data_IF_354847270114
#
_entry.id   IF_354847270114
#
_cell.length_a   1.000
_cell.length_b   1.000
_cell.length_c   1.000
_cell.angle_alpha   90.00
_cell.angle_beta   90.00
_cell.angle_gamma   90.00
#
_symmetry.space_group_name_H-M   'P 1'
#
loop_
_entity.id
_entity.type
_entity.pdbx_description
1 polymer ?
#
# COMPACT_ATOMS: atom_id res chain seq x y z
N UNK A 1 16.77 8.14 6.27
CA UNK A 1 16.79 7.14 5.70
C UNK A 1 17.81 6.12 5.87
N UNK A 2 18.92 6.16 6.56
CA UNK A 2 19.49 5.12 6.77
C UNK A 2 19.23 3.94 7.99
N UNK A 3 18.76 4.68 8.83
CA UNK A 3 18.04 3.65 10.17
C UNK A 3 16.76 3.24 9.32
N UNK A 4 15.85 3.94 8.38
CA UNK A 4 14.81 2.89 7.85
C UNK A 4 15.23 1.65 7.40
N UNK A 5 16.20 2.11 6.40
CA UNK A 5 16.60 0.78 5.35
C UNK A 5 17.19 -0.30 6.54
N UNK A 6 18.28 -0.03 7.43
CA UNK A 6 19.02 -1.08 8.40
C UNK A 6 17.52 -1.31 8.91
N UNK A 7 17.19 -0.81 9.90
CA UNK A 7 15.55 -1.50 10.29
C UNK A 7 14.84 -2.33 9.32
N UNK A 8 14.66 -1.69 7.93
CA UNK A 8 13.83 -2.67 7.17
C UNK A 8 14.48 -4.00 6.77
N UNK A 9 15.73 -3.80 6.34
CA UNK A 9 16.69 -4.87 6.46
C UNK A 9 17.10 -5.54 7.59
N UNK A 10 17.07 -5.19 8.68
CA UNK A 10 17.32 -6.20 9.96
C UNK A 10 15.77 -7.11 10.01
N UNK A 11 14.68 -6.26 9.98
CA UNK A 11 13.10 -6.60 10.24
C UNK A 11 13.25 -7.97 9.04
N UNK A 12 13.35 -7.92 8.04
CA UNK A 12 13.05 -8.53 6.84
C UNK A 12 14.07 -10.25 7.28
N UNK A 13 15.33 -9.65 7.65
CA UNK A 13 16.23 -11.18 7.59
C UNK A 13 15.89 -11.92 8.70
N UNK A 14 15.52 -11.71 10.11
CA UNK A 14 14.81 -11.89 11.37
C UNK A 14 13.38 -12.72 10.76
N UNK A 15 12.54 -11.78 10.14
CA UNK A 15 11.68 -12.46 9.54
C UNK A 15 12.28 -13.96 8.54
N UNK A 16 12.89 -13.36 7.95
CA UNK A 16 13.06 -14.70 6.53
C UNK A 16 13.43 -15.92 7.79
N UNK A 17 14.68 -15.34 8.40
CA UNK A 17 14.98 -17.08 9.82
C UNK A 17 13.48 -17.44 10.49
N UNK A 18 12.64 -16.59 10.68
CA UNK A 18 12.01 -17.25 11.52
C UNK A 18 10.82 -17.72 10.77
N UNK A 19 10.75 -17.16 9.44
CA UNK A 19 10.00 -18.21 8.36
C UNK A 19 10.15 -19.76 7.79
N UNK A 20 11.45 -19.51 7.71
CA UNK A 20 12.45 -20.78 7.10
C UNK A 20 12.77 -21.47 8.36
N UNK A 21 13.48 -20.91 9.21
CA UNK A 21 14.23 -21.80 10.24
C UNK A 21 13.54 -22.18 11.20
N UNK A 22 12.69 -21.76 11.44
CA UNK A 22 11.46 -21.77 13.19
C UNK A 22 10.78 -23.39 11.91
N UNK A 23 10.00 -23.37 11.38
CA UNK A 23 9.50 -24.41 11.06
C UNK A 23 10.61 -25.84 10.79
N UNK A 24 12.20 -25.47 9.68
CA UNK A 24 12.87 -26.10 9.62
C UNK A 24 13.42 -27.02 10.80
N UNK A 25 13.44 -26.09 11.99
CA UNK A 25 13.98 -26.84 13.62
C UNK A 25 12.82 -27.89 13.73
N UNK A 26 11.67 -27.52 13.88
CA UNK A 26 10.46 -27.92 14.56
C UNK A 26 10.57 -29.36 13.97
N UNK A 27 10.72 -29.04 12.03
CA UNK A 27 10.52 -30.51 11.58
C UNK A 27 11.70 -31.58 12.20
N UNK A 28 12.19 -31.37 12.82
CA UNK A 28 13.28 -32.72 13.15
C UNK A 28 12.88 -33.06 14.97
N UNK A 29 11.53 -31.98 15.22
CA UNK A 29 10.81 -32.75 16.53
C UNK A 29 9.49 -33.48 15.77
N UNK A 30 8.97 -34.73 16.73
CA UNK A 30 7.80 -35.22 15.99
C UNK A 30 7.03 -34.64 17.07
N UNK A 31 6.16 -34.10 16.22
CA UNK A 31 4.70 -33.28 16.79
C UNK A 31 3.54 -34.06 15.92
N UNK A 32 2.95 -33.63 17.47
CA UNK A 32 1.03 -33.48 17.17
C UNK A 32 0.64 -33.24 16.10
N UNK A 33 -0.46 -33.13 15.43
CA UNK A 33 -1.37 -32.65 14.16
C UNK A 33 -2.17 -31.21 14.94
N UNK A 34 -2.59 -30.89 16.06
CA UNK A 34 -2.92 -29.73 16.89
C UNK A 34 -1.53 -29.26 17.23
N UNK A 35 -0.63 -29.88 17.37
CA UNK A 35 0.50 -28.79 18.13
C UNK A 35 0.58 -28.24 16.44
N UNK A 36 1.17 -28.41 15.48
CA UNK A 36 1.31 -28.31 14.28
C UNK A 36 0.66 -27.31 13.58
N UNK A 37 -0.71 -27.60 14.25
CA UNK A 37 -1.56 -26.17 13.45
C UNK A 37 -1.88 -24.95 13.91
N UNK A 38 -1.63 -25.07 15.39
CA UNK A 38 -1.60 -23.81 16.22
C UNK A 38 -0.26 -23.19 16.43
N UNK A 39 0.74 -23.91 16.03
CA UNK A 39 2.37 -23.32 15.37
C UNK A 39 2.19 -22.54 13.52
N UNK A 40 1.39 -23.29 13.50
CA UNK A 40 0.96 -22.74 11.51
C UNK A 40 -0.26 -21.35 11.80
N UNK A 41 -0.80 -21.23 12.33
CA UNK A 41 -2.05 -20.37 12.71
C UNK A 41 -0.97 -18.91 13.58
N UNK A 42 -0.19 -18.99 14.57
CA UNK A 42 0.54 -18.27 15.35
C UNK A 42 1.71 -17.79 14.52
N UNK A 43 2.36 -18.47 13.29
CA UNK A 43 3.07 -18.18 11.95
C UNK A 43 2.60 -17.15 10.77
N UNK A 44 0.84 -17.34 10.92
CA UNK A 44 0.60 -16.37 9.76
C UNK A 44 0.20 -15.21 10.25
N UNK A 45 0.05 -15.01 12.09
CA UNK A 45 -0.48 -13.69 12.82
C UNK A 45 1.06 -13.18 12.99
N UNK A 46 2.61 -13.90 12.99
CA UNK A 46 3.51 -13.16 13.19
C UNK A 46 3.75 -12.05 12.19
N UNK A 47 3.66 -12.90 10.59
CA UNK A 47 3.74 -12.40 9.63
C UNK A 47 2.95 -11.30 9.11
N UNK A 48 1.95 -11.42 9.54
CA UNK A 48 0.69 -10.56 9.62
C UNK A 48 1.56 -8.82 10.47
N UNK A 49 1.90 -9.54 12.01
CA UNK A 49 1.94 -8.17 12.49
C UNK A 49 3.42 -7.38 11.72
N UNK A 50 4.15 -8.30 11.75
CA UNK A 50 5.61 -8.11 11.22
C UNK A 50 5.36 -7.09 9.90
N UNK A 51 4.38 -7.02 8.88
CA UNK A 51 4.04 -6.84 7.99
C UNK A 51 3.60 -5.34 7.90
N UNK A 52 2.34 -5.51 9.00
CA UNK A 52 1.40 -3.63 9.37
C UNK A 52 2.58 -3.22 10.20
N UNK A 53 3.98 -3.74 10.88
CA UNK A 53 4.72 -2.72 11.76
C UNK A 53 5.64 -1.94 10.68
N UNK A 54 6.16 -3.00 9.31
CA UNK A 54 7.10 -2.59 8.23
C UNK A 54 6.37 -1.17 7.51
N UNK A 55 4.97 -1.65 7.33
CA UNK A 55 4.24 -0.66 6.78
C UNK A 55 3.50 0.37 7.24
N UNK A 56 3.36 0.39 8.66
CA UNK A 56 3.44 1.66 9.70
C UNK A 56 4.50 2.72 9.91
N UNK A 57 5.74 1.49 10.26
CA UNK A 57 6.99 2.67 9.82
C UNK A 57 6.75 3.07 8.56
N UNK A 58 7.17 2.51 7.24
CA UNK A 58 7.10 3.10 5.97
C UNK A 58 6.43 4.39 5.90
N UNK A 59 4.35 4.61 6.33
CA UNK A 59 3.67 5.73 6.33
C UNK A 59 3.91 6.46 7.27
N UNK A 60 4.73 6.23 8.42
CA UNK A 60 5.40 6.84 9.72
C UNK A 60 6.05 8.19 9.02
N UNK A 61 7.45 7.14 8.03
CA UNK A 61 8.76 8.03 7.95
C UNK A 61 8.69 8.42 6.19
N UNK A 62 7.96 8.02 5.75
CA UNK A 62 7.76 8.86 4.09
C UNK A 62 7.20 10.09 3.84
N UNK A 63 6.27 10.43 5.12
CA UNK A 63 5.89 11.86 4.38
C UNK A 63 6.95 13.13 5.17
N UNK A 64 7.84 13.43 3.78
CA UNK A 64 8.35 14.99 4.39
C UNK A 64 7.05 16.00 4.39
N UNK A 65 6.13 15.97 4.84
CA UNK A 65 4.89 17.25 4.31
C UNK A 65 4.02 16.95 5.54
N UNK A 66 3.41 18.27 5.95
CA UNK A 66 2.67 18.47 6.90
C UNK A 66 1.22 17.73 6.42
N UNK A 67 1.03 16.46 7.56
CA UNK A 67 -0.44 15.61 7.13
C UNK A 67 -1.31 16.36 6.77
N UNK A 68 -2.20 15.82 5.89
CA UNK A 68 -3.32 16.26 5.31
C UNK A 68 -4.74 16.28 6.59
N UNK A 69 -5.69 16.41 6.43
CA UNK A 69 -6.71 16.20 8.09
C UNK A 69 -6.80 14.59 7.31
N UNK A 70 -6.83 13.54 8.54
CA UNK A 70 -7.25 12.23 8.41
C UNK A 70 -8.73 12.15 8.16
N UNK A 71 -9.37 11.86 7.13
CA UNK A 71 -10.63 11.64 6.74
C UNK A 71 -10.77 10.02 6.53
N UNK A 72 -11.35 9.50 7.04
CA UNK A 72 -11.35 8.05 7.04
C UNK A 72 -11.78 7.70 5.64
N UNK A 73 -12.76 8.43 5.06
CA UNK A 73 -12.78 8.22 3.93
C UNK A 73 -12.91 9.56 2.56
N UNK A 74 -12.05 9.75 2.27
CA UNK A 74 -11.93 10.41 1.18
C UNK A 74 -12.19 10.02 0.05
N UNK A 75 -13.06 11.47 -1.24
CA UNK A 75 -13.57 10.89 -2.69
C UNK A 75 -12.59 10.41 -3.78
N UNK A 76 -11.13 10.43 -3.65
CA UNK A 76 -10.29 9.89 -4.20
C UNK A 76 -9.99 8.44 -3.22
N UNK A 77 -10.04 8.19 -2.12
CA UNK A 77 -9.73 7.20 -1.45
C UNK A 77 -11.36 5.64 -2.09
N UNK A 78 -12.23 6.25 -1.89
CA UNK A 78 -13.59 6.08 -2.41
C UNK A 78 -13.72 5.49 -3.60
N UNK A 79 -13.11 6.68 -4.30
CA UNK A 79 -13.03 5.97 -6.23
C UNK A 79 -11.50 5.25 -6.48
N UNK A 80 -10.68 4.94 -6.13
CA UNK A 80 -9.39 4.06 -5.93
C UNK A 80 -9.91 2.26 -5.56
N UNK A 81 -10.95 2.84 -4.52
CA UNK A 81 -11.52 1.43 -3.83
C UNK A 81 -12.34 0.69 -5.03
N UNK A 82 -13.58 1.03 -5.64
CA UNK A 82 -14.07 1.17 -6.56
C UNK A 82 -13.34 0.45 -7.83
N UNK A 83 -12.56 1.12 -8.20
CA UNK A 83 -11.59 1.01 -9.43
C UNK A 83 -10.90 -0.36 -9.09
N UNK A 84 -10.03 -0.22 -8.07
CA UNK A 84 -9.44 -1.50 -7.61
C UNK A 84 -10.08 -2.55 -7.38
N UNK A 85 -11.55 -2.78 -7.06
CA UNK A 85 -12.15 -3.92 -6.87
C UNK A 85 -12.79 -4.40 -8.74
N UNK A 86 -12.87 -2.95 -9.53
CA UNK A 86 -13.38 -3.70 -10.76
C UNK A 86 -12.22 -4.15 -11.53
N UNK A 87 -11.15 -3.35 -11.35
CA UNK A 87 -9.54 -3.72 -11.83
C UNK A 87 -9.36 -5.44 -11.42
N UNK A 88 -9.66 -5.60 -9.94
CA UNK A 88 -8.88 -7.17 -9.74
C UNK A 88 -10.20 -8.04 -10.46
N UNK A 89 -11.53 -7.87 -10.51
CA UNK A 89 -12.20 -8.53 -10.98
C UNK A 89 -11.93 -8.63 -12.22
N UNK A 90 -11.92 -7.70 -13.41
CA UNK A 90 -10.99 -7.28 -14.57
C UNK A 90 -10.07 -7.87 -14.93
N UNK A 91 -9.06 -8.48 -14.12
CA UNK A 91 -7.75 -9.11 -14.01
C UNK A 91 -8.04 -10.60 -13.93
N UNK A 92 -8.65 -10.89 -13.03
CA UNK A 92 -9.17 -12.00 -12.92
C UNK A 92 -9.49 -12.97 -14.34
N UNK A 93 -10.74 -12.08 -15.33
CA UNK A 93 -11.02 -12.44 -16.12
C UNK A 93 -9.90 -12.70 -17.65
N UNK A 94 -8.96 -11.52 -16.78
CA UNK A 94 -7.72 -11.27 -18.10
C UNK A 94 -6.79 -12.41 -17.86
N UNK A 95 -6.56 -13.03 -16.58
CA UNK A 95 -5.75 -13.93 -16.13
C UNK A 95 -6.33 -15.77 -17.25
N UNK A 96 -7.64 -15.75 -16.78
CA UNK A 96 -8.18 -17.34 -17.12
C UNK A 96 -8.06 -16.95 -18.43
N UNK A 97 -8.32 -15.88 -19.41
CA UNK A 97 -7.68 -16.00 -20.90
C UNK A 97 -6.76 -15.97 -21.09
N UNK A 98 -5.80 -15.53 -20.22
CA UNK A 98 -3.71 -15.95 -20.29
C UNK A 98 -3.73 -17.35 -20.56
N UNK A 99 -4.43 -18.21 -19.78
CA UNK A 99 -3.75 -19.63 -19.72
C UNK A 99 -3.12 -20.51 -20.43
N UNK A 100 -3.49 -20.27 -22.08
CA UNK A 100 -3.19 -20.71 -23.51
C UNK A 100 -1.46 -20.09 -23.71
N UNK A 101 -1.35 -18.93 -23.44
CA UNK A 101 0.47 -18.17 -23.41
C UNK A 101 1.36 -18.70 -21.81
N UNK A 102 0.51 -19.60 -21.28
CA UNK A 102 1.51 -19.71 -20.11
C UNK A 102 2.32 -20.80 -20.60
N UNK A 103 1.40 -21.70 -21.01
CA UNK A 103 2.50 -22.91 -21.95
C UNK A 103 3.73 -22.90 -22.50
N UNK A 104 4.01 -21.68 -23.12
CA UNK A 104 5.07 -20.76 -23.88
C UNK A 104 6.16 -20.34 -22.82
N UNK A 105 5.75 -20.06 -21.49
CA UNK A 105 6.33 -19.09 -20.87
C UNK A 105 7.06 -19.68 -19.60
N UNK A 106 5.96 -20.50 -19.26
CA UNK A 106 5.97 -21.24 -18.15
C UNK A 106 5.83 -20.06 -16.85
N UNK A 107 7.14 -20.24 -15.85
CA UNK A 107 7.08 -19.71 -14.69
C UNK A 107 7.85 -17.94 -15.17
N UNK A 108 7.84 -17.58 -16.14
CA UNK A 108 7.92 -15.91 -16.71
C UNK A 108 6.42 -15.70 -17.08
N UNK A 109 5.38 -16.29 -17.26
CA UNK A 109 4.32 -16.15 -17.27
C UNK A 109 3.63 -15.46 -16.29
N UNK A 110 4.03 -16.44 -14.45
CA UNK A 110 3.49 -15.81 -13.58
C UNK A 110 4.10 -14.36 -13.08
N UNK A 111 5.54 -14.00 -13.38
CA UNK A 111 6.09 -12.81 -13.09
C UNK A 111 5.11 -11.96 -14.14
N UNK A 112 4.91 -11.91 -15.01
CA UNK A 112 4.21 -11.47 -16.20
C UNK A 112 3.32 -10.62 -15.30
N UNK A 113 2.27 -11.36 -15.27
CA UNK A 113 0.70 -11.53 -14.59
C UNK A 113 0.85 -10.54 -12.96
N UNK A 114 1.59 -11.22 -12.23
CA UNK A 114 2.14 -10.21 -10.91
C UNK A 114 2.85 -9.39 -11.33
N UNK A 115 3.54 -8.38 -12.04
CA UNK A 115 4.06 -7.33 -12.23
C UNK A 115 2.56 -6.62 -13.14
N UNK A 116 1.92 -7.08 -13.98
CA UNK A 116 0.83 -6.10 -14.39
C UNK A 116 -0.40 -5.79 -13.78
N UNK A 117 -0.30 -6.87 -12.36
CA UNK A 117 -1.66 -6.52 -11.33
C UNK A 117 -0.52 -5.70 -10.17
N UNK A 118 0.58 -5.60 -10.00
CA UNK A 118 1.20 -4.93 -9.20
C UNK A 118 1.29 -3.51 -9.75
N UNK A 119 1.66 -3.36 -11.40
CA UNK A 119 1.28 -1.99 -12.07
C UNK A 119 0.34 -1.32 -11.96
N UNK A 120 -1.43 -2.27 -12.38
CA UNK A 120 -2.59 -1.93 -12.67
C UNK A 120 -3.39 -1.65 -10.62
N UNK A 121 -2.54 -2.17 -9.94
CA UNK A 121 -2.83 -1.57 -8.33
C UNK A 121 -2.33 0.09 -8.38
N UNK A 122 -0.85 -0.27 -8.43
CA UNK A 122 -0.29 1.41 -8.45
C UNK A 122 -0.85 2.60 -9.05
N UNK A 123 -1.43 2.03 -10.23
CA UNK A 123 -1.89 3.31 -11.04
C UNK A 123 -3.37 3.46 -10.40
N UNK A 124 -4.25 3.00 -10.16
CA UNK A 124 -5.01 3.01 -9.23
C UNK A 124 -5.08 3.13 -8.25
N UNK A 125 -4.25 3.64 -7.33
CA UNK A 125 -3.50 4.00 -6.36
C UNK A 125 -3.01 5.61 -6.38
N UNK A 126 -2.56 5.60 -7.50
CA UNK A 126 -2.02 6.85 -7.44
C UNK A 126 -3.31 7.94 -8.21
N UNK A 127 -4.17 7.29 -8.66
CA UNK A 127 -5.15 8.37 -9.71
C UNK A 127 -6.06 8.54 -8.23
N UNK A 128 -6.64 7.64 -7.45
CA UNK A 128 -7.30 8.28 -6.25
C UNK A 128 -6.40 9.29 -5.17
N UNK A 129 -5.13 9.26 -5.43
CA UNK A 129 -4.30 10.30 -4.80
C UNK A 129 -4.74 11.37 -5.33
N UNK A 130 -4.26 11.47 -6.79
CA UNK A 130 -4.16 12.67 -7.55
C UNK A 130 -5.60 13.08 -8.01
N UNK A 131 -6.73 12.51 -7.43
CA UNK A 131 -7.89 12.67 -7.35
C UNK A 131 -8.33 13.44 -6.02
N UNK A 132 -7.88 13.44 -5.04
CA UNK A 132 -7.84 13.75 -4.07
C UNK A 132 -6.91 15.03 -3.74
N UNK A 133 -5.77 15.14 -4.49
CA UNK A 133 -4.75 16.32 -4.61
C UNK A 133 -5.92 17.50 -5.29
N UNK A 134 -6.47 16.97 -6.44
CA UNK A 134 -6.46 18.13 -7.03
C UNK A 134 -8.26 18.51 -6.38
N UNK A 135 -9.25 17.49 -5.67
CA UNK A 135 -10.69 17.94 -4.95
C UNK A 135 -9.79 18.92 -3.79
N UNK A 136 -8.80 19.00 -2.89
CA UNK A 136 -7.61 19.79 -2.34
C UNK A 136 -7.75 20.89 -2.82
N UNK A 137 -6.97 20.68 -4.14
CA UNK A 137 -6.50 22.33 -4.77
C UNK A 137 -7.78 23.13 -5.31
N UNK A 138 -9.14 22.49 -5.02
CA UNK A 138 -10.15 23.40 -5.68
C UNK A 138 -10.46 23.76 -3.87
N UNK A 139 -10.68 23.62 -2.94
CA UNK A 139 -11.23 23.95 -1.86
C UNK A 139 -10.33 25.04 -0.78
N UNK A 140 -11.25 26.05 -0.77
CA UNK A 140 -10.47 27.16 0.04
C UNK A 140 -10.41 27.05 1.27
N UNK A 141 -11.05 26.39 1.84
CA UNK A 141 -10.84 25.54 3.23
C UNK A 141 -9.87 24.60 3.77
N UNK A 142 -9.23 25.01 4.97
CA UNK A 142 -7.72 24.54 5.25
C UNK A 142 -8.10 22.92 5.18
N UNK A 143 -7.33 22.22 4.66
CA UNK A 143 -7.39 20.82 4.76
C UNK A 143 -6.00 19.86 5.34
N UNK A 144 -5.20 20.81 5.80
CA UNK A 144 -3.80 20.36 6.62
C UNK A 144 -4.35 19.94 8.49
N UNK A 145 -3.64 19.31 8.63
CA UNK A 145 -3.84 19.20 10.29
C UNK A 145 -3.01 20.36 10.93
N UNK A 146 -4.15 20.63 11.94
CA UNK A 146 -3.59 22.12 12.65
C UNK A 146 -4.66 22.82 12.82
N UNK A 147 -4.38 24.18 13.79
CA UNK A 147 -4.88 25.35 13.68
C UNK A 147 -5.18 25.94 12.16
N UNK A 148 -6.16 26.00 11.72
CA UNK A 148 -6.45 26.97 10.33
C UNK A 148 -5.93 27.85 9.80
N UNK A 149 -5.38 28.02 8.71
CA UNK A 149 -4.01 29.17 8.85
C UNK A 149 -4.98 29.27 6.51
N UNK A 150 -4.26 31.01 6.95
CA UNK A 150 -4.62 31.29 5.28
C UNK A 150 -3.94 30.79 4.51
N UNK A 151 -4.83 30.90 3.22
CA UNK A 151 -3.85 30.24 2.07
C UNK A 151 -1.93 30.91 1.84
N UNK A 152 -0.96 29.85 1.62
CA UNK A 152 0.25 31.00 1.71
C UNK A 152 0.68 30.00 2.61
N UNK A 153 0.10 29.69 3.99
CA UNK A 153 1.13 29.31 5.01
C UNK A 153 0.44 27.94 5.58
N UNK A 154 0.21 27.03 5.20
CA UNK A 154 -0.21 25.55 5.16
C UNK A 154 0.74 25.07 5.24
N UNK A 155 1.72 24.75 4.59
CA UNK A 155 2.95 24.13 4.46
C UNK A 155 2.35 23.22 3.44
N UNK A 156 1.67 23.02 2.50
CA UNK A 156 1.05 22.05 1.51
C UNK A 156 1.53 22.70 0.03
N UNK A 157 1.62 22.64 -1.09
CA UNK A 157 2.12 23.26 -2.20
C UNK A 157 0.30 23.08 -2.32
N UNK A 158 -0.58 22.64 -2.37
CA UNK A 158 -2.00 22.38 -3.20
C UNK A 158 -2.94 22.51 -2.69
N UNK A 159 -2.84 23.09 -0.83
CA UNK A 159 -3.33 23.91 -0.22
C UNK A 159 -2.90 25.27 0.10
N UNK A 160 -2.02 25.34 -0.63
CA UNK A 160 -1.69 26.82 -0.85
C UNK A 160 -1.94 27.91 -1.91
N UNK A 161 -2.25 26.75 -3.40
CA UNK A 161 -2.09 27.31 -4.28
C UNK A 161 -4.01 26.78 -5.01
N UNK A 162 -4.61 27.86 -5.16
CA UNK A 162 -6.06 27.50 -5.89
C UNK A 162 -5.39 26.83 -7.23
N UNK A 163 -6.57 25.78 -7.65
CA UNK A 163 -6.21 25.76 -9.18
C UNK A 163 -6.66 26.82 -10.58
N UNK A 164 -6.33 26.61 -11.38
CA UNK A 164 -5.90 27.73 -12.49
C UNK A 164 -7.54 28.35 -12.91
N UNK A 165 -8.44 27.84 -12.51
CA UNK A 165 -9.94 28.36 -12.75
C UNK A 165 -10.51 28.77 -11.89
N UNK A 166 -9.97 29.01 -10.75
CA UNK A 166 -10.70 29.57 -9.30
C UNK A 166 -9.71 30.91 -9.10
N UNK A 167 -8.76 31.34 -9.47
CA UNK A 167 -7.24 32.00 -9.73
C UNK A 167 -7.52 33.15 -10.44
N UNK A 168 -9.13 32.92 -11.88
CA UNK A 168 -9.02 34.30 -12.05
C UNK A 168 -10.55 35.36 -11.81
N UNK A 169 -11.08 34.69 -11.18
CA UNK A 169 -12.23 35.22 -10.43
C UNK A 169 -11.96 36.22 -9.15
N UNK A 170 -10.92 36.50 -8.71
CA UNK A 170 -10.89 37.28 -7.86
C UNK A 170 -9.76 38.22 -7.95
#
# INVERSE_FOLDING_TARGET
VIVMTASFLFGGTVLMVLLVGLPAALAFIPMDIETERWISIARWLLIAVVVMGGLAMFYRFAPARRRAKWSWLTPGAAAAGLLWFAGSMGFTLYVANFGNYNQTFGSLGGVIILLTWLWLSAFIVLLGALLDAEIEAQTRHDSTVGPDRPMGERGAYKADNLGEGLSEDT
#
